data_IF_895750085324
#
_entry.id   IF_895750085324
#
_cell.length_a   1.000
_cell.length_b   1.000
_cell.length_c   1.000
_cell.angle_alpha   90.00
_cell.angle_beta   90.00
_cell.angle_gamma   90.00
#
_symmetry.space_group_name_H-M   'P 1'
#
loop_
_entity.id
_entity.type
_entity.pdbx_description
1 polymer ?
#
# COMPACT_ATOMS: atom_id res chain seq x y z
N UNK A 1 19.24 18.10 1.24
CA UNK A 1 17.30 17.93 1.89
C UNK A 1 17.23 19.18 2.51
N UNK A 2 18.36 19.83 3.17
CA UNK A 2 18.14 21.18 4.18
C UNK A 2 16.95 21.87 3.83
N UNK A 3 16.97 22.15 2.36
CA UNK A 3 16.12 23.21 1.69
C UNK A 3 14.79 22.60 1.04
N UNK A 4 14.15 21.75 0.94
CA UNK A 4 13.00 20.61 1.34
C UNK A 4 12.41 20.48 2.14
N UNK A 5 11.07 20.84 2.23
CA UNK A 5 9.91 21.05 3.25
C UNK A 5 9.43 19.15 3.15
N UNK A 6 10.29 18.71 4.22
CA UNK A 6 10.59 17.23 4.41
C UNK A 6 9.22 16.65 5.09
N UNK A 7 8.47 17.24 5.75
CA UNK A 7 7.12 16.63 6.58
C UNK A 7 6.30 15.75 5.70
N UNK A 8 6.18 16.21 4.63
CA UNK A 8 4.95 15.01 3.55
C UNK A 8 5.84 14.02 3.03
N UNK A 9 7.10 13.86 3.24
CA UNK A 9 7.59 12.70 2.76
C UNK A 9 8.26 11.91 3.50
N UNK A 10 8.49 11.95 5.09
CA UNK A 10 8.59 11.59 6.27
C UNK A 10 7.29 10.72 6.80
N UNK A 11 5.52 11.14 6.35
CA UNK A 11 4.56 10.63 6.33
C UNK A 11 4.59 9.22 5.18
N UNK A 12 5.02 9.64 3.99
CA UNK A 12 4.59 8.66 3.00
C UNK A 12 5.87 7.85 3.36
N UNK A 13 7.51 7.99 4.01
CA UNK A 13 7.58 7.08 4.52
C UNK A 13 7.52 6.10 5.17
N UNK A 14 6.61 6.60 6.13
CA UNK A 14 5.99 5.95 7.78
C UNK A 14 5.27 5.08 7.18
N UNK A 15 4.00 5.42 5.83
CA UNK A 15 3.07 4.82 4.85
C UNK A 15 4.26 3.26 4.63
N UNK A 16 5.05 3.48 4.34
CA UNK A 16 5.77 2.49 3.45
C UNK A 16 7.00 1.70 4.13
N UNK A 17 6.73 1.84 5.66
CA UNK A 17 7.62 1.14 6.56
C UNK A 17 6.90 -0.21 6.66
N UNK A 18 8.39 -0.83 6.55
CA UNK A 18 8.32 -2.74 6.07
C UNK A 18 8.17 -3.43 7.73
N UNK A 19 8.11 -2.75 8.77
CA UNK A 19 7.43 -3.43 10.02
C UNK A 19 6.47 -4.05 10.27
N UNK A 20 6.37 -5.53 10.40
CA UNK A 20 5.45 -5.60 10.71
C UNK A 20 4.42 -6.41 9.21
N UNK A 21 5.52 -6.51 8.41
CA UNK A 21 5.00 -7.34 6.86
C UNK A 21 4.26 -5.63 6.33
N UNK A 22 4.80 -4.41 6.56
CA UNK A 22 4.16 -3.55 5.74
C UNK A 22 2.95 -2.88 6.31
N UNK A 23 2.30 -3.58 7.63
CA UNK A 23 1.62 -3.03 8.05
C UNK A 23 0.57 -1.84 8.01
N UNK A 24 1.34 -0.53 7.92
CA UNK A 24 1.09 0.35 8.05
C UNK A 24 0.48 0.96 6.46
N UNK A 25 1.18 0.55 5.53
CA UNK A 25 0.71 0.31 3.90
C UNK A 25 -0.60 -0.48 3.82
N UNK A 26 -0.37 -1.49 4.46
CA UNK A 26 -1.83 -2.31 4.25
C UNK A 26 -2.88 -1.78 4.73
N UNK A 27 -2.69 -1.03 5.57
CA UNK A 27 -3.89 -0.29 6.35
C UNK A 27 -4.44 0.45 5.37
N UNK A 28 -3.44 1.42 5.09
CA UNK A 28 -3.77 2.64 3.59
C UNK A 28 -4.04 2.09 2.65
N UNK A 29 -4.08 1.11 2.26
CA UNK A 29 -4.37 0.33 0.92
C UNK A 29 -5.75 -0.13 1.23
N UNK A 30 -5.95 -1.02 2.52
CA UNK A 30 -7.41 -1.65 2.72
C UNK A 30 -8.61 0.15 2.55
N UNK A 31 -7.58 1.04 3.22
CA UNK A 31 -8.68 2.26 3.25
C UNK A 31 -8.95 2.55 1.68
N UNK A 32 -8.03 2.71 0.95
CA UNK A 32 -8.05 2.95 -0.03
C UNK A 32 -9.30 2.19 -1.23
N UNK A 33 -8.98 0.75 -1.00
CA UNK A 33 -10.14 0.25 -1.69
C UNK A 33 -11.65 0.32 -0.59
N UNK A 34 -11.50 0.87 0.26
CA UNK A 34 -12.84 1.23 0.89
C UNK A 34 -14.05 2.56 0.47
N UNK A 35 -12.58 3.15 0.10
CA UNK A 35 -13.17 4.39 -0.37
C UNK A 35 -13.50 4.13 -2.31
N UNK A 36 -12.58 3.54 -2.54
CA UNK A 36 -12.87 3.15 -4.36
C UNK A 36 -14.04 1.96 -4.34
N UNK A 37 -14.90 1.67 -3.54
CA UNK A 37 -16.17 1.04 -3.73
C UNK A 37 -17.15 2.15 -3.58
N UNK A 38 -16.77 2.35 -2.60
CA UNK A 38 -18.41 3.72 -2.56
C UNK A 38 -17.80 4.94 -3.58
N UNK A 39 -16.98 4.98 -4.08
CA UNK A 39 -16.71 5.98 -4.98
C UNK A 39 -17.95 6.70 -6.45
N UNK A 40 -18.46 7.76 -6.59
CA UNK A 40 -19.22 7.68 -7.59
C UNK A 40 -18.35 8.24 -9.11
N UNK A 41 -17.57 8.69 -8.86
CA UNK A 41 -16.31 9.64 -10.07
C UNK A 41 -15.28 7.93 -10.36
N UNK A 42 -15.28 7.54 -10.91
CA UNK A 42 -14.90 6.62 -11.86
C UNK A 42 -13.20 6.69 -11.45
N UNK A 43 -12.36 8.03 -11.34
CA UNK A 43 -11.25 8.15 -11.68
C UNK A 43 -10.86 7.36 -9.63
N UNK A 44 -11.85 8.07 -8.68
CA UNK A 44 -11.83 7.61 -7.82
C UNK A 44 -11.70 5.95 -7.63
N UNK A 45 -12.50 5.49 -8.29
CA UNK A 45 -12.33 3.91 -7.94
C UNK A 45 -11.16 3.04 -8.17
N UNK A 46 -10.11 3.60 -9.45
CA UNK A 46 -9.33 2.93 -9.36
C UNK A 46 -8.12 3.22 -8.28
N UNK A 47 -7.17 1.65 -7.65
CA UNK A 47 -6.33 2.17 -6.75
C UNK A 47 -5.41 0.97 -7.54
N UNK A 48 -4.42 1.72 -7.27
CA UNK A 48 -2.73 0.86 -7.68
C UNK A 48 -1.85 0.24 -6.72
N UNK A 49 -1.90 -0.85 -6.21
CA UNK A 49 -1.54 -1.28 -4.99
C UNK A 49 0.17 -1.26 -5.32
N UNK A 50 1.03 -1.20 -4.28
CA UNK A 50 2.75 -1.36 -4.95
C UNK A 50 2.69 -2.75 -5.18
N UNK A 51 3.09 -3.04 -6.38
CA UNK A 51 3.38 -4.29 -7.32
C UNK A 51 4.27 -5.24 -6.42
N UNK A 52 5.46 -4.80 -6.29
CA UNK A 52 6.76 -5.41 -5.62
C UNK A 52 6.23 -6.63 -4.40
N UNK A 53 5.19 -6.06 -3.59
CA UNK A 53 4.55 -6.25 -2.28
C UNK A 53 3.25 -7.23 -2.79
N UNK A 54 2.98 -6.95 -3.49
CA UNK A 54 1.96 -7.77 -4.41
C UNK A 54 2.31 -9.10 -4.78
N UNK A 55 3.22 -8.90 -5.80
CA UNK A 55 3.95 -10.06 -6.38
C UNK A 55 4.86 -10.75 -5.06
N UNK A 56 5.31 -10.56 -4.21
CA UNK A 56 5.51 -11.47 -3.09
C UNK A 56 4.80 -11.95 -2.09
N UNK A 57 3.56 -11.23 -1.59
CA UNK A 57 2.62 -11.76 -1.25
C UNK A 57 1.47 -12.96 -1.75
N UNK A 58 1.46 -13.05 -3.46
CA UNK A 58 1.18 -14.39 -4.17
C UNK A 58 2.29 -15.15 -4.14
N UNK A 59 3.48 -15.28 -4.21
CA UNK A 59 4.75 -15.77 -3.87
C UNK A 59 4.78 -16.71 -2.55
N UNK A 60 4.41 -15.93 -1.68
CA UNK A 60 4.52 -16.71 -0.49
C UNK A 60 2.76 -17.41 -0.18
N UNK A 61 2.21 -17.29 -0.63
CA UNK A 61 0.70 -17.54 -0.88
C UNK A 61 0.94 -18.98 -1.52
N UNK A 62 1.55 -19.23 -2.25
CA UNK A 62 1.86 -20.16 -3.53
C UNK A 62 2.48 -21.29 -3.08
N UNK A 63 3.76 -20.69 -2.03
CA UNK A 63 4.24 -21.54 -1.27
C UNK A 63 3.81 -21.99 -0.04
N UNK A 64 3.21 -21.68 0.24
CA UNK A 64 2.12 -21.77 1.38
C UNK A 64 1.13 -23.19 0.84
N UNK A 65 1.20 -22.84 -0.60
CA UNK A 65 -0.40 -23.63 -0.69
C UNK A 65 0.55 -25.20 -1.56
N UNK A 66 2.14 -25.24 -2.16
CA UNK A 66 2.37 -26.54 -2.74
C UNK A 66 3.22 -27.25 -1.32
N UNK A 67 3.26 -26.93 -0.29
CA UNK A 67 3.52 -27.78 1.06
C UNK A 67 2.73 -28.31 1.53
#
# INVERSE_FOLDING_TARGET
WSKVQSAKFAILEHQMDPSSNFSSYRSTLKAAMWRSVGATDERQRIVVPFFSLLVKDLYFLNEGCSN
#
